data_IF_043305848591
#
_entry.id   IF_043305848591
#
_cell.length_a   1.000
_cell.length_b   1.000
_cell.length_c   1.000
_cell.angle_alpha   90.00
_cell.angle_beta   90.00
_cell.angle_gamma   90.00
#
_symmetry.space_group_name_H-M   'P 1'
#
loop_
_entity.id
_entity.type
_entity.pdbx_description
1 polymer ?
#
# COMPACT_ATOMS: atom_id res chain seq x y z
N UNK A 1 26.94 60.64 26.32
CA UNK A 1 25.99 61.11 25.42
C UNK A 1 26.18 59.71 24.05
N UNK A 2 26.06 58.53 24.82
CA UNK A 2 26.17 56.88 23.71
C UNK A 2 24.94 56.57 23.04
N UNK A 3 24.65 56.77 21.40
CA UNK A 3 23.30 56.18 20.74
C UNK A 3 23.36 54.94 20.54
N UNK A 4 22.37 54.11 21.20
CA UNK A 4 22.25 53.00 20.93
C UNK A 4 21.67 52.85 19.31
N UNK A 5 21.77 51.86 18.25
CA UNK A 5 21.37 51.81 17.35
C UNK A 5 20.47 50.97 17.20
N UNK A 6 19.30 52.02 16.49
CA UNK A 6 17.49 51.18 16.29
C UNK A 6 17.69 50.06 15.51
N UNK A 7 17.17 48.79 16.47
CA UNK A 7 16.73 48.24 14.80
C UNK A 7 15.35 48.23 14.59
N UNK A 8 16.30 47.93 13.00
CA UNK A 8 15.10 47.98 12.27
C UNK A 8 14.55 46.97 11.72
N UNK A 9 12.95 46.71 12.76
CA UNK A 9 12.11 46.38 12.43
C UNK A 9 11.39 46.37 10.68
N UNK A 10 11.93 44.81 10.43
CA UNK A 10 11.46 44.70 9.06
C UNK A 10 9.86 44.38 9.01
N UNK A 11 9.32 45.25 8.35
CA UNK A 11 7.56 44.99 8.28
C UNK A 11 7.34 43.40 7.98
N UNK A 12 6.65 42.75 8.75
CA UNK A 12 6.03 41.79 8.53
C UNK A 12 4.47 41.97 7.79
N UNK A 13 4.76 40.93 6.39
CA UNK A 13 3.39 40.91 6.05
C UNK A 13 1.84 41.02 6.67
N UNK A 14 0.99 41.94 6.23
CA UNK A 14 -0.35 42.14 7.43
C UNK A 14 -1.25 41.23 7.12
N UNK A 15 -1.38 40.63 8.44
CA UNK A 15 -2.13 39.54 8.63
C UNK A 15 -3.28 38.74 7.74
N UNK A 16 -3.49 39.58 7.23
CA UNK A 16 -5.10 39.70 6.11
C UNK A 16 -3.81 38.83 4.60
N UNK A 17 -3.36 39.35 4.17
CA UNK A 17 -2.55 38.98 3.07
C UNK A 17 -1.89 37.30 3.99
N UNK A 18 -1.26 37.23 4.93
CA UNK A 18 -0.76 35.68 5.54
C UNK A 18 -1.98 34.70 5.75
N UNK A 19 -3.46 35.27 5.85
CA UNK A 19 -4.49 34.69 5.92
C UNK A 19 -5.00 34.05 4.25
N UNK A 20 -4.72 34.74 3.99
CA UNK A 20 -5.28 35.14 1.91
C UNK A 20 -4.29 33.67 1.14
N UNK A 21 -3.02 34.12 1.75
CA UNK A 21 -1.64 33.47 0.83
C UNK A 21 -2.01 31.86 1.67
N UNK A 22 -2.10 31.50 2.82
CA UNK A 22 -2.49 30.54 3.84
C UNK A 22 -3.73 29.72 2.87
N UNK A 23 -4.65 30.34 2.52
CA UNK A 23 -6.29 29.66 1.84
C UNK A 23 -5.54 29.33 0.63
N UNK A 24 -4.78 29.85 0.05
CA UNK A 24 -4.29 29.54 -1.32
C UNK A 24 -3.53 28.26 -1.81
N UNK A 25 -2.44 28.19 -0.77
CA UNK A 25 -1.80 27.21 -0.07
C UNK A 25 -2.42 26.06 0.18
N UNK A 26 -3.54 26.02 0.83
CA UNK A 26 -4.01 25.15 1.05
C UNK A 26 -5.04 24.04 -0.09
N UNK A 27 -5.66 25.13 -0.67
CA UNK A 27 -6.52 24.67 -2.04
C UNK A 27 -5.34 24.06 -2.87
N UNK A 28 -4.24 24.73 -3.01
CA UNK A 28 -3.20 23.78 -4.33
C UNK A 28 -2.81 22.78 -3.37
N UNK A 29 -2.71 22.48 -2.61
CA UNK A 29 -2.34 21.52 -1.47
C UNK A 29 -3.27 20.36 -2.07
N UNK A 30 -4.62 21.03 -1.78
CA UNK A 30 -5.60 19.91 -1.66
C UNK A 30 -5.93 19.43 -3.24
N UNK A 31 -5.74 20.01 -4.21
CA UNK A 31 -5.73 19.97 -5.59
C UNK A 31 -4.88 19.02 -5.90
N UNK A 32 -3.50 19.25 -5.73
CA UNK A 32 -2.33 18.22 -6.15
C UNK A 32 -2.83 16.99 -5.35
N UNK A 33 -3.61 16.67 -4.09
CA UNK A 33 -3.55 15.76 -3.23
C UNK A 33 -4.63 15.04 -3.83
N UNK A 34 -5.89 15.76 -4.46
CA UNK A 34 -6.63 14.94 -5.42
C UNK A 34 -5.87 14.73 -6.89
N UNK A 35 -5.50 15.25 -7.54
CA UNK A 35 -4.98 15.06 -8.66
C UNK A 35 -4.01 13.45 -8.30
N UNK A 36 -2.91 13.66 -7.39
CA UNK A 36 -2.61 12.29 -7.07
C UNK A 36 -3.41 11.21 -7.09
N UNK A 37 -4.27 11.31 -5.94
CA UNK A 37 -5.18 10.53 -5.58
C UNK A 37 -5.77 9.70 -6.98
N UNK A 38 -6.45 10.86 -7.90
CA UNK A 38 -7.37 10.20 -8.67
C UNK A 38 -6.26 9.34 -10.39
N UNK A 39 -4.97 10.10 -10.37
CA UNK A 39 -4.31 9.10 -10.97
C UNK A 39 -3.79 8.22 -10.70
N UNK A 40 -3.67 7.92 -9.44
CA UNK A 40 -3.44 5.93 -8.46
C UNK A 40 -5.12 5.51 -8.97
N UNK A 41 -6.11 6.18 -9.07
CA UNK A 41 -7.39 5.37 -8.54
C UNK A 41 -7.95 4.85 -9.63
N UNK A 42 -7.97 5.76 -11.31
CA UNK A 42 -8.46 6.00 -12.12
C UNK A 42 -7.76 4.66 -12.93
N UNK A 43 -6.70 4.94 -13.11
CA UNK A 43 -5.79 3.35 -14.03
C UNK A 43 -5.95 2.32 -13.41
N UNK A 44 -6.50 2.03 -11.91
CA UNK A 44 -6.39 0.62 -10.93
C UNK A 44 -7.65 0.46 -11.23
N UNK A 45 -9.13 1.36 -11.54
CA UNK A 45 -9.97 0.78 -11.89
C UNK A 45 -10.57 0.39 -13.06
N UNK A 46 -9.53 1.52 -14.06
CA UNK A 46 -9.73 0.73 -15.57
C UNK A 46 -8.98 -0.74 -15.88
N UNK A 47 -8.01 -0.86 -15.07
CA UNK A 47 -7.01 -2.05 -15.42
C UNK A 47 -7.84 -3.14 -14.74
N UNK A 48 -9.02 -2.98 -13.80
CA UNK A 48 -9.51 -4.30 -13.15
C UNK A 48 -10.31 -5.29 -14.44
N UNK A 49 -11.04 -4.93 -15.76
CA UNK A 49 -11.58 -5.64 -16.12
C UNK A 49 -10.89 -6.11 -17.12
N UNK A 50 -9.70 -5.63 -17.67
CA UNK A 50 -8.25 -5.83 -18.28
C UNK A 50 -7.41 -7.55 -17.84
N UNK A 51 -7.41 -7.20 -16.39
CA UNK A 51 -7.01 -8.24 -14.92
C UNK A 51 -7.82 -9.25 -15.09
N UNK A 52 -9.12 -9.13 -15.14
CA UNK A 52 -9.99 -10.07 -15.47
C UNK A 52 -10.10 -11.09 -16.91
N UNK A 53 -9.66 -10.20 -17.70
CA UNK A 53 -9.75 -11.09 -19.02
C UNK A 53 -8.76 -11.42 -19.41
N UNK A 54 -7.40 -11.19 -18.63
CA UNK A 54 -6.11 -11.61 -18.70
C UNK A 54 -6.15 -12.73 -18.16
N UNK A 55 -6.70 -13.00 -16.88
CA UNK A 55 -6.41 -14.06 -16.38
C UNK A 55 -6.98 -15.17 -16.64
N UNK A 56 -7.92 -14.99 -17.77
CA UNK A 56 -9.19 -16.00 -18.50
C UNK A 56 -8.43 -16.46 -19.81
N UNK A 57 -7.29 -15.74 -19.80
CA UNK A 57 -6.51 -16.06 -21.16
C UNK A 57 -5.52 -17.09 -21.42
N UNK A 58 -5.42 -18.15 -21.81
CA UNK A 58 -4.26 -18.78 -21.91
C UNK A 58 -3.07 -18.38 -22.61
N UNK A 59 -2.47 -18.84 -21.93
CA UNK A 59 -0.53 -18.65 -21.95
C UNK A 59 0.05 -19.56 -23.19
N UNK A 60 0.54 -19.65 -24.08
CA UNK A 60 1.52 -21.22 -24.76
C UNK A 60 2.50 -21.65 -24.12
N UNK A 61 3.53 -20.67 -23.52
CA UNK A 61 4.86 -21.14 -22.93
C UNK A 61 4.83 -20.47 -21.16
N UNK A 62 6.20 -20.23 -20.62
CA UNK A 62 6.32 -19.53 -19.50
C UNK A 62 5.93 -18.44 -19.62
N UNK A 63 4.93 -17.98 -18.51
CA UNK A 63 3.92 -16.97 -18.68
C UNK A 63 4.45 -15.73 -17.69
N UNK A 64 4.83 -14.50 -17.75
CA UNK A 64 5.57 -13.38 -17.05
C UNK A 64 4.17 -12.56 -16.49
N UNK A 65 3.09 -12.83 -16.69
CA UNK A 65 2.04 -11.85 -16.18
C UNK A 65 0.97 -13.10 -15.58
N UNK A 66 -0.33 -12.32 -15.38
CA UNK A 66 -1.32 -12.85 -14.50
C UNK A 66 -1.89 -14.02 -15.13
N UNK A 67 -1.42 -14.69 -16.61
CA UNK A 67 -2.17 -15.84 -17.10
C UNK A 67 -1.11 -16.96 -17.05
N UNK A 68 -2.17 -17.94 -17.14
CA UNK A 68 -1.78 -19.79 -16.69
C UNK A 68 -1.70 -20.40 -18.21
N UNK A 69 -0.68 -21.58 -18.07
CA UNK A 69 -0.73 -22.09 -18.66
C UNK A 69 -1.21 -23.09 -19.05
N UNK A 70 -1.53 -24.16 -20.02
CA UNK A 70 -2.76 -25.39 -19.60
C UNK A 70 -3.03 -26.49 -18.98
N UNK A 71 -1.60 -26.94 -18.34
CA UNK A 71 -1.18 -27.52 -17.57
C UNK A 71 -2.18 -26.86 -15.89
N UNK A 72 -1.80 -25.20 -16.15
CA UNK A 72 -2.11 -25.37 -14.87
C UNK A 72 -3.69 -24.83 -14.36
N UNK A 73 -4.25 -24.44 -15.80
CA UNK A 73 -5.51 -24.80 -15.91
C UNK A 73 -5.89 -25.72 -15.83
N UNK A 74 -5.47 -27.32 -17.07
CA UNK A 74 -5.85 -28.34 -16.06
C UNK A 74 -5.92 -28.68 -14.85
N UNK A 75 -4.75 -28.37 -13.76
CA UNK A 75 -4.53 -28.20 -12.38
C UNK A 75 -5.20 -27.83 -11.38
N UNK A 76 -5.74 -26.56 -11.73
CA UNK A 76 -6.93 -26.31 -11.81
C UNK A 76 -8.09 -26.31 -11.49
N UNK A 77 -9.05 -27.05 -12.54
CA UNK A 77 -9.98 -27.77 -12.64
C UNK A 77 -9.82 -29.14 -11.84
N UNK A 78 -8.97 -29.92 -11.89
CA UNK A 78 -8.38 -31.42 -10.98
C UNK A 78 -8.96 -31.09 -9.49
N UNK A 79 -8.76 -30.10 -8.90
CA UNK A 79 -8.98 -29.00 -7.82
C UNK A 79 -10.46 -28.70 -8.26
N UNK A 80 -11.28 -28.54 -8.88
CA UNK A 80 -12.62 -28.24 -9.10
C UNK A 80 -12.80 -26.86 -9.12
N UNK A 81 -11.64 -26.23 -9.41
CA UNK A 81 -11.64 -24.39 -9.76
C UNK A 81 -11.79 -24.26 -11.08
N UNK A 82 -12.83 -23.28 -11.49
CA UNK A 82 -13.18 -22.44 -12.45
C UNK A 82 -11.77 -21.91 -13.12
N UNK A 83 -11.54 -21.51 -14.24
CA UNK A 83 -10.84 -20.27 -14.63
C UNK A 83 -11.57 -19.39 -13.90
N UNK A 84 -13.02 -18.60 -14.38
CA UNK A 84 -13.63 -17.82 -14.13
C UNK A 84 -13.89 -17.39 -12.37
N UNK A 85 -14.16 -18.84 -11.79
CA UNK A 85 -14.10 -18.94 -10.23
C UNK A 85 -12.87 -17.85 -9.59
N UNK A 86 -11.65 -18.61 -10.51
CA UNK A 86 -10.09 -18.58 -9.65
C UNK A 86 -10.16 -17.00 -9.92
N UNK A 87 -10.46 -16.46 -11.59
CA UNK A 87 -10.18 -15.13 -11.82
C UNK A 87 -11.45 -13.54 -10.45
N UNK A 88 -12.30 -14.89 -10.69
CA UNK A 88 -13.23 -13.06 -9.65
C UNK A 88 -12.73 -13.29 -8.27
N UNK A 89 -11.94 -14.20 -7.84
CA UNK A 89 -11.45 -13.99 -6.64
C UNK A 89 -10.12 -13.01 -6.39
N UNK A 90 -9.43 -13.58 -7.13
CA UNK A 90 -8.04 -12.27 -7.49
C UNK A 90 -8.71 -11.28 -7.26
N UNK A 91 -9.32 -10.71 -8.39
CA UNK A 91 -9.93 -9.58 -8.91
C UNK A 91 -10.55 -9.00 -7.24
N UNK A 92 -11.59 -9.94 -6.93
CA UNK A 92 -12.60 -9.76 -5.18
C UNK A 92 -11.21 -9.11 -4.77
N UNK A 93 -10.43 -9.93 -4.04
CA UNK A 93 -9.20 -9.81 -2.98
C UNK A 93 -8.63 -8.54 -3.35
N UNK A 94 -8.37 -8.00 -4.54
CA UNK A 94 -7.69 -7.12 -5.22
C UNK A 94 -8.13 -5.92 -4.59
N UNK A 95 -9.53 -5.58 -5.20
CA UNK A 95 -10.69 -4.51 -5.11
C UNK A 95 -10.79 -4.78 -3.21
N UNK A 96 -11.11 -5.67 -2.54
CA UNK A 96 -10.96 -5.38 -0.86
C UNK A 96 -10.03 -4.64 -0.53
N UNK A 97 -9.02 -5.40 -0.40
CA UNK A 97 -8.11 -5.17 -0.14
C UNK A 97 -7.64 -3.27 -0.10
N UNK A 98 -7.76 -2.82 -1.63
CA UNK A 98 -8.00 -1.41 -2.11
C UNK A 98 -9.01 -0.63 -1.54
N UNK A 99 -9.78 -1.09 -1.59
CA UNK A 99 -10.83 -0.30 -0.72
C UNK A 99 -10.46 -0.16 1.13
N UNK A 100 -9.99 -0.71 1.55
CA UNK A 100 -9.05 -0.72 3.03
C UNK A 100 -8.60 0.35 3.31
N UNK A 101 -7.37 -0.09 2.40
CA UNK A 101 -6.81 1.29 2.79
C UNK A 101 -6.72 2.60 1.62
N UNK A 102 -7.86 2.71 0.91
CA UNK A 102 -8.28 4.03 0.52
C UNK A 102 -9.41 4.30 1.73
N UNK A 103 -10.32 3.82 1.75
CA UNK A 103 -11.19 4.38 3.07
C UNK A 103 -10.98 4.92 3.91
N UNK A 104 -9.26 4.38 4.64
CA UNK A 104 -9.26 4.81 5.99
C UNK A 104 -8.20 6.33 5.53
N UNK A 105 -7.62 6.45 4.10
CA UNK A 105 -6.68 7.57 3.92
C UNK A 105 -7.42 8.35 3.55
N UNK A 106 -9.09 8.33 3.09
CA UNK A 106 -9.68 9.31 2.83
C UNK A 106 -10.50 9.89 4.29
N UNK A 107 -11.01 8.74 5.24
CA UNK A 107 -11.39 9.31 6.55
C UNK A 107 -10.32 10.25 7.19
N UNK A 108 -9.11 9.93 7.18
CA UNK A 108 -8.05 10.91 7.86
C UNK A 108 -7.93 11.77 6.81
N UNK A 109 -7.88 12.12 5.50
CA UNK A 109 -7.93 13.44 5.14
C UNK A 109 -9.28 14.28 5.38
N UNK A 110 -10.46 13.31 5.08
CA UNK A 110 -11.79 14.91 5.45
C UNK A 110 -11.72 14.84 7.19
N UNK A 111 -11.59 14.34 8.13
CA UNK A 111 -11.43 14.22 9.55
C UNK A 111 -10.36 15.79 9.85
N UNK A 112 -8.83 15.71 8.75
CA UNK A 112 -7.73 16.20 9.15
C UNK A 112 -6.64 16.56 8.11
N UNK A 113 -7.54 16.69 7.11
CA UNK A 113 -6.38 17.90 6.11
C UNK A 113 -5.80 18.94 6.05
N UNK A 114 -5.88 19.57 7.34
CA UNK A 114 -4.70 20.87 7.95
C UNK A 114 -3.51 20.10 8.17
N UNK A 115 -4.00 19.28 8.85
CA UNK A 115 -2.36 18.73 10.00
C UNK A 115 -1.59 17.71 8.68
N UNK A 116 -0.08 18.29 8.62
CA UNK A 116 0.59 17.83 7.30
C UNK A 116 0.60 16.47 7.68
N UNK A 117 0.63 15.76 8.93
CA UNK A 117 1.31 14.77 8.74
C UNK A 117 0.34 13.67 8.52
N UNK A 118 -1.19 14.56 8.59
CA UNK A 118 -2.46 13.19 8.67
C UNK A 118 -3.01 13.04 6.72
N UNK A 119 -2.28 14.57 6.04
CA UNK A 119 -2.55 14.70 4.92
C UNK A 119 -1.85 14.11 3.71
N UNK A 120 -0.20 13.76 4.66
CA UNK A 120 0.63 13.36 4.45
C UNK A 120 0.43 11.49 4.21
N UNK A 121 -0.51 11.14 5.60
CA UNK A 121 -0.62 9.64 5.75
C UNK A 121 -1.78 9.12 4.92
N UNK A 122 -2.74 10.00 4.84
CA UNK A 122 -3.78 9.74 4.05
C UNK A 122 -3.49 9.46 2.22
N UNK A 123 -2.55 10.38 2.16
CA UNK A 123 -1.71 10.15 0.30
C UNK A 123 -1.18 8.87 0.30
N UNK A 124 -0.17 8.61 1.30
CA UNK A 124 0.45 7.28 1.04
C UNK A 124 -0.47 5.86 1.31
N UNK A 125 -2.08 6.03 2.17
CA UNK A 125 -2.48 5.33 2.16
C UNK A 125 -3.27 4.91 0.72
N UNK A 126 -4.12 6.30 -0.03
CA UNK A 126 -5.05 6.35 -1.25
C UNK A 126 -3.52 5.69 -1.93
N UNK A 127 -2.75 5.63 -1.80
CA UNK A 127 -1.70 5.18 -3.58
C UNK A 127 -1.47 4.22 -3.05
N UNK A 128 -1.14 3.49 -1.29
CA UNK A 128 -0.42 2.34 -0.92
C UNK A 128 -1.62 1.09 -1.54
N UNK A 129 -2.89 1.38 -1.68
CA UNK A 129 -3.77 0.37 -2.21
C UNK A 129 -3.97 -0.19 -3.17
N UNK A 130 -3.62 0.35 -4.30
CA UNK A 130 -3.38 -0.27 -6.06
C UNK A 130 -1.70 -0.30 -5.99
N UNK A 131 -1.19 -0.04 -5.37
CA UNK A 131 0.35 -0.46 -5.42
C UNK A 131 0.39 -1.87 -4.94
N UNK A 132 0.07 -1.69 -3.63
CA UNK A 132 0.42 -3.13 -3.07
C UNK A 132 -0.11 -4.64 -3.79
N UNK A 133 -0.96 -4.45 -4.12
CA UNK A 133 -1.27 -5.26 -5.64
C UNK A 133 -1.65 -4.94 -7.04
N UNK A 134 -0.41 -4.76 -7.53
CA UNK A 134 -0.32 -3.93 -9.18
C UNK A 134 -0.75 -4.13 -10.12
N UNK A 135 -1.29 -5.61 -9.77
CA UNK A 135 -1.92 -6.47 -11.06
C UNK A 135 -2.90 -5.86 -12.02
N UNK A 136 -3.98 -4.95 -11.47
CA UNK A 136 -4.73 -4.31 -12.23
C UNK A 136 -4.23 -2.90 -13.05
N UNK A 137 -2.92 -2.64 -12.45
CA UNK A 137 -2.33 -1.68 -13.05
C UNK A 137 -1.19 -2.15 -14.31
N UNK A 138 -0.89 -3.42 -14.12
CA UNK A 138 -0.14 -3.50 -14.97
C UNK A 138 -0.62 -4.49 -16.22
N UNK A 139 -2.01 -4.81 -15.65
CA UNK A 139 -2.71 -5.33 -16.87
C UNK A 139 -3.34 -3.83 -18.08
N UNK A 140 -3.66 -3.12 -17.57
CA UNK A 140 -3.49 -1.73 -17.86
C UNK A 140 -2.34 -1.63 -19.34
N UNK A 141 -1.52 -1.27 -17.89
CA UNK A 141 -0.22 -0.69 -18.98
C UNK A 141 0.27 -2.06 -20.00
N UNK A 142 0.12 -3.40 -20.02
CA UNK A 142 0.21 -4.14 -20.92
C UNK A 142 -0.63 -3.65 -21.91
N UNK A 143 -1.91 -3.61 -21.67
CA UNK A 143 -3.14 -3.31 -23.10
C UNK A 143 -3.00 -2.01 -23.83
N UNK A 144 -2.44 -1.05 -22.87
CA UNK A 144 -2.16 0.52 -23.27
C UNK A 144 -0.81 1.22 -22.97
N UNK A 145 0.17 0.95 -23.47
CA UNK A 145 1.30 1.70 -22.74
C UNK A 145 1.54 2.87 -22.40
N UNK A 146 0.88 3.49 -23.24
CA UNK A 146 1.12 5.02 -22.85
C UNK A 146 0.79 5.15 -21.26
N UNK A 147 0.01 4.68 -20.49
CA UNK A 147 -0.50 4.85 -18.92
C UNK A 147 1.62 4.10 -18.02
N UNK A 148 1.79 3.25 -18.81
CA UNK A 148 3.32 2.91 -18.08
C UNK A 148 4.19 4.08 -17.14
N UNK A 149 4.87 4.98 -17.69
CA UNK A 149 4.90 6.15 -17.03
C UNK A 149 4.39 6.74 -15.53
N UNK A 150 3.00 6.85 -15.78
CA UNK A 150 2.06 7.81 -14.96
C UNK A 150 2.10 6.70 -13.96
N UNK A 151 1.78 5.50 -14.22
CA UNK A 151 1.99 4.03 -13.21
C UNK A 151 3.05 3.65 -12.77
N UNK A 152 3.90 3.74 -13.07
CA UNK A 152 5.34 3.83 -12.51
C UNK A 152 6.05 4.29 -11.68
N UNK A 153 5.25 5.97 -12.13
CA UNK A 153 5.58 7.22 -11.22
C UNK A 153 4.98 7.09 -10.11
N UNK A 154 3.56 7.09 -9.95
CA UNK A 154 2.91 7.09 -8.68
C UNK A 154 3.16 5.65 -7.81
N UNK A 155 3.76 4.37 -8.25
CA UNK A 155 4.31 3.05 -7.71
C UNK A 155 5.45 3.37 -6.86
N UNK A 156 6.15 4.31 -7.52
CA UNK A 156 7.91 4.70 -6.98
C UNK A 156 7.65 5.58 -5.77
N UNK A 157 6.62 6.63 -6.48
CA UNK A 157 6.16 7.56 -5.14
C UNK A 157 5.12 6.81 -4.13
N UNK A 158 4.58 5.95 -3.96
CA UNK A 158 4.25 5.42 -3.35
C UNK A 158 5.47 4.85 -2.16
N UNK A 159 5.89 3.98 -2.72
CA UNK A 159 7.53 3.44 -1.93
C UNK A 159 8.13 5.09 -1.38
N UNK A 160 8.48 5.89 -1.75
CA UNK A 160 9.29 6.88 -0.94
C UNK A 160 7.89 7.38 0.06
N UNK A 161 6.66 7.61 -0.26
CA UNK A 161 5.73 7.79 0.92
C UNK A 161 6.19 6.73 1.90
N UNK A 162 6.46 5.77 1.54
CA UNK A 162 6.13 4.85 2.93
C UNK A 162 7.84 5.09 4.05
N UNK A 163 8.76 5.26 3.15
CA UNK A 163 10.05 5.83 3.59
C UNK A 163 9.82 6.62 4.22
N UNK A 164 9.10 7.79 3.52
CA UNK A 164 9.41 9.00 4.49
C UNK A 164 8.25 8.76 5.50
N UNK A 165 6.97 7.84 5.60
CA UNK A 165 6.21 8.23 6.62
C UNK A 165 6.93 7.30 7.55
N UNK A 166 7.52 6.13 7.56
CA UNK A 166 8.09 5.76 8.41
C UNK A 166 9.22 6.94 9.30
N UNK A 167 10.28 7.61 8.55
CA UNK A 167 11.44 8.16 8.80
C UNK A 167 10.46 9.69 9.69
N UNK A 168 9.55 10.20 9.60
CA UNK A 168 8.25 11.33 10.26
C UNK A 168 7.74 11.10 10.96
N UNK A 169 6.76 9.71 11.11
CA UNK A 169 6.09 9.31 11.99
C UNK A 169 6.76 9.57 13.13
N UNK A 170 5.43 9.86 13.98
CA UNK A 170 4.70 10.70 14.31
C UNK A 170 3.98 11.92 14.01
N UNK A 171 4.77 12.62 14.20
CA UNK A 171 4.65 14.71 13.53
C UNK A 171 4.81 15.04 12.77
N UNK A 172 5.74 14.28 11.62
CA UNK A 172 5.93 14.90 10.27
C UNK A 172 7.70 15.33 10.35
N UNK A 173 8.19 15.29 11.19
CA UNK A 173 9.55 15.52 11.27
C UNK A 173 10.95 14.30 11.36
N UNK A 174 11.64 14.28 10.52
CA UNK A 174 12.84 13.84 10.42
C UNK A 174 13.70 13.57 11.71
N UNK A 175 13.82 12.99 12.62
CA UNK A 175 14.12 12.18 13.72
C UNK A 175 15.36 11.04 13.69
N UNK A 176 16.36 10.98 13.61
CA UNK A 176 17.77 12.32 13.06
C UNK A 176 17.55 12.72 12.25
N UNK A 177 17.81 13.96 11.95
CA UNK A 177 17.57 14.79 10.64
C UNK A 177 18.40 13.77 9.27
N UNK A 178 19.58 13.01 9.51
CA UNK A 178 19.88 12.31 8.42
C UNK A 178 19.16 11.53 7.80
N UNK A 179 18.16 11.17 8.37
CA UNK A 179 17.21 10.13 8.01
C UNK A 179 16.64 10.16 6.79
N UNK A 180 16.38 11.54 6.32
CA UNK A 180 15.68 12.14 5.11
C UNK A 180 16.33 11.58 4.15
N UNK A 181 17.81 11.50 4.06
CA UNK A 181 18.93 11.27 3.02
C UNK A 181 18.76 9.34 2.75
N UNK A 182 18.60 8.77 4.33
CA UNK A 182 18.11 7.60 4.31
C UNK A 182 16.51 6.84 3.66
N UNK A 183 15.47 7.80 3.66
CA UNK A 183 14.27 7.88 3.45
C UNK A 183 14.23 7.59 1.51
N UNK A 184 15.39 8.62 1.00
CA UNK A 184 15.42 8.84 -0.47
C UNK A 184 16.53 7.91 -0.98
N UNK A 185 17.42 7.18 -0.56
CA UNK A 185 18.41 6.51 -0.90
C UNK A 185 18.07 5.10 -1.83
N UNK A 186 17.65 4.73 -0.98
CA UNK A 186 16.94 3.40 -1.75
C UNK A 186 15.80 3.31 -2.93
N UNK A 187 14.96 4.79 -2.32
CA UNK A 187 13.75 4.26 -4.08
C UNK A 187 15.03 5.21 -4.76
N UNK A 188 15.66 6.34 -4.73
CA UNK A 188 16.22 6.42 -6.15
C UNK A 188 17.05 5.69 -6.60
N UNK A 189 17.80 4.60 -5.47
CA UNK A 189 18.72 3.86 -6.30
C UNK A 189 17.76 2.75 -6.69
N UNK A 190 16.93 2.52 -6.61
CA UNK A 190 15.32 1.52 -7.39
C UNK A 190 15.57 2.24 -9.02
N UNK A 191 14.59 3.59 -8.55
CA UNK A 191 14.52 4.32 -9.76
C UNK A 191 15.81 4.59 -10.79
N UNK A 192 17.09 4.77 -10.12
CA UNK A 192 18.25 5.00 -11.20
C UNK A 192 18.53 3.57 -11.59
N UNK A 193 18.36 2.32 -11.33
CA UNK A 193 18.69 1.08 -11.75
C UNK A 193 17.29 0.44 -12.83
N UNK A 194 16.10 1.46 -12.75
CA UNK A 194 15.09 0.94 -13.76
C UNK A 194 15.46 1.66 -14.90
N UNK A 195 15.75 3.05 -14.68
CA UNK A 195 16.45 3.79 -16.11
C UNK A 195 17.85 3.27 -16.76
N UNK A 196 18.69 3.19 -15.68
CA UNK A 196 20.15 2.73 -16.25
C UNK A 196 19.91 0.98 -16.36
N UNK A 197 19.56 0.37 -17.14
CA UNK A 197 19.51 -1.00 -17.16
C UNK A 197 21.48 -1.46 -17.97
N UNK A 198 21.30 -2.44 -17.34
CA UNK A 198 22.71 -3.08 -17.33
C UNK A 198 23.91 -2.13 -16.72
N UNK A 199 23.51 -1.37 -16.07
CA UNK A 199 24.49 -0.52 -15.03
C UNK A 199 25.24 -1.18 -14.01
N UNK A 200 25.92 -0.85 -13.25
CA UNK A 200 26.28 -1.44 -12.12
C UNK A 200 25.03 -0.84 -10.59
N UNK A 201 24.66 -0.19 -11.13
CA UNK A 201 23.17 0.52 -10.55
C UNK A 201 22.27 -0.47 -11.11
N UNK A 202 21.82 -0.99 -11.68
CA UNK A 202 20.91 -2.00 -12.18
C UNK A 202 20.47 -3.13 -10.67
N UNK A 203 19.78 -2.85 -9.83
CA UNK A 203 19.54 -3.68 -8.96
C UNK A 203 18.56 -5.17 -9.39
N UNK A 204 18.10 -5.11 -10.85
CA UNK A 204 17.67 -5.87 -11.35
C UNK A 204 18.55 -7.44 -11.60
N UNK A 205 20.01 -7.27 -11.56
CA UNK A 205 20.79 -7.39 -12.09
C UNK A 205 21.79 -8.41 -11.28
N UNK A 206 21.30 -7.45 -9.69
CA UNK A 206 22.30 -7.95 -8.53
C UNK A 206 22.19 -9.34 -8.21
N UNK A 207 23.23 -9.98 -7.80
CA UNK A 207 23.49 -10.80 -7.06
C UNK A 207 22.11 -10.90 -5.87
N UNK A 208 21.15 -11.78 -5.77
CA UNK A 208 20.35 -12.40 -4.75
C UNK A 208 20.61 -11.81 -3.37
N UNK A 209 21.55 -12.47 -2.86
CA UNK A 209 22.44 -11.84 -1.64
C UNK A 209 22.61 -10.60 -1.26
N UNK A 210 22.94 -9.97 -2.65
CA UNK A 210 23.03 -8.43 -2.62
C UNK A 210 21.73 -7.69 -2.31
N UNK A 211 20.85 -7.74 -3.08
CA UNK A 211 19.30 -7.42 -3.37
C UNK A 211 18.97 -7.26 -1.31
N UNK A 212 19.34 -8.90 -1.20
CA UNK A 212 18.46 -8.64 0.49
C UNK A 212 18.91 -8.15 0.99
N UNK A 213 20.39 -8.06 1.26
CA UNK A 213 20.90 -7.05 1.90
C UNK A 213 20.42 -5.73 1.74
N UNK A 214 20.63 -5.23 0.71
CA UNK A 214 19.70 -3.96 0.81
C UNK A 214 18.54 -3.58 0.88
N UNK A 215 17.84 -4.74 0.57
CA UNK A 215 16.43 -4.18 1.51
C UNK A 215 16.58 -4.38 2.60
N UNK A 216 17.36 -5.27 3.54
CA UNK A 216 17.11 -5.47 4.72
C UNK A 216 18.04 -3.83 5.07
N UNK A 217 19.08 -3.35 5.13
CA UNK A 217 19.80 -1.76 5.19
C UNK A 217 18.29 -1.01 5.08
N UNK A 218 18.06 -1.07 4.12
CA UNK A 218 16.55 0.20 3.76
C UNK A 218 15.55 -0.02 5.28
N UNK A 219 15.42 -1.31 5.56
CA UNK A 219 14.03 -1.64 6.63
C UNK A 219 14.82 -1.15 7.59
N UNK A 220 15.86 -2.07 8.21
CA UNK A 220 16.72 -1.75 9.18
C UNK A 220 16.96 -0.32 9.74
N UNK A 221 17.15 0.36 8.43
CA UNK A 221 17.27 2.36 8.76
C UNK A 221 15.84 2.38 9.11
N UNK A 222 14.87 2.41 8.41
CA UNK A 222 13.31 2.73 8.88
C UNK A 222 13.14 2.47 10.41
N UNK A 223 13.25 1.08 10.76
CA UNK A 223 13.06 0.49 12.20
C UNK A 223 14.46 1.39 13.23
N UNK A 224 15.46 1.57 12.52
CA UNK A 224 16.29 2.32 13.23
C UNK A 224 15.55 3.78 13.79
N UNK A 225 15.10 4.52 12.31
CA UNK A 225 14.63 5.76 12.81
C UNK A 225 12.96 6.13 13.80
N UNK A 226 12.88 5.00 13.95
CA UNK A 226 11.39 4.50 14.76
C UNK A 226 11.99 3.96 16.07
N UNK A 227 13.54 3.00 16.26
CA UNK A 227 13.36 3.03 17.68
C UNK A 227 14.28 4.18 18.17
N UNK A 228 15.02 4.78 18.00
CA UNK A 228 15.91 5.54 17.91
C UNK A 228 14.71 7.04 18.41
N UNK A 229 13.88 7.11 17.83
CA UNK A 229 12.75 8.56 17.85
C UNK A 229 11.87 7.90 19.61
N UNK A 230 11.66 6.53 19.52
CA UNK A 230 11.07 5.72 20.22
C UNK A 230 11.69 6.28 21.73
N UNK A 231 12.68 5.80 21.70
CA UNK A 231 13.56 5.95 23.05
C UNK A 231 14.13 7.27 23.35
N UNK A 232 14.44 8.54 22.67
CA UNK A 232 15.30 9.25 22.68
C UNK A 232 14.47 10.75 22.66
N UNK A 233 13.18 10.87 21.98
CA UNK A 233 11.75 12.01 21.62
C UNK A 233 11.00 11.68 21.81
N UNK A 234 10.54 10.75 21.98
CA UNK A 234 9.18 10.94 21.34
C UNK A 234 8.46 11.11 23.21
N UNK A 235 7.31 11.99 23.41
CA UNK A 235 6.51 11.77 24.67
C UNK A 235 5.46 10.85 24.68
N UNK A 236 4.82 10.40 25.57
CA UNK A 236 4.10 9.50 26.52
C UNK A 236 3.33 8.99 25.47
N UNK A 237 2.39 10.08 24.75
CA UNK A 237 1.36 10.18 23.64
C UNK A 237 1.88 9.31 22.44
N UNK A 238 2.79 9.67 22.13
CA UNK A 238 3.10 9.67 20.85
C UNK A 238 4.28 8.43 20.49
N UNK A 239 4.63 7.56 21.87
CA UNK A 239 5.12 6.49 22.11
C UNK A 239 3.45 5.40 22.25
N UNK A 240 2.70 5.48 22.38
CA UNK A 240 1.13 4.69 22.56
C UNK A 240 0.56 4.62 20.94
N UNK A 241 1.20 5.83 20.40
CA UNK A 241 0.32 6.12 18.68
C UNK A 241 1.44 5.23 18.05
N UNK A 242 2.99 5.49 18.48
CA UNK A 242 4.10 4.84 17.67
C UNK A 242 3.77 2.95 18.03
N UNK A 243 3.80 2.88 18.55
CA UNK A 243 3.44 1.05 19.64
C UNK A 243 2.75 0.53 18.65
N UNK A 244 1.23 1.23 18.07
CA UNK A 244 0.66 -0.23 17.30
C UNK A 244 0.85 0.24 15.56
N UNK A 245 1.41 1.07 15.34
CA UNK A 245 1.86 1.42 13.78
C UNK A 245 3.13 0.37 13.65
N UNK A 246 4.02 0.40 14.92
CA UNK A 246 4.96 -0.39 14.43
C UNK A 246 4.94 -1.52 14.57
N UNK A 247 4.08 -2.15 15.47
CA UNK A 247 3.73 -3.53 15.72
C UNK A 247 3.22 -3.95 14.23
N UNK A 248 1.78 -3.09 14.00
CA UNK A 248 1.57 -3.71 12.80
C UNK A 248 2.30 -3.59 11.49
N UNK A 249 3.15 -3.12 11.26
CA UNK A 249 3.98 -2.97 10.26
C UNK A 249 4.66 -3.97 10.39
N UNK A 250 5.74 -3.90 11.60
CA UNK A 250 7.04 -5.30 11.78
C UNK A 250 5.84 -6.66 11.31
N UNK A 251 5.03 -6.69 11.58
CA UNK A 251 4.47 -8.03 11.87
C UNK A 251 3.91 -8.18 10.27
N UNK A 252 3.68 -6.95 9.24
CA UNK A 252 3.74 -7.23 8.04
C UNK A 252 4.65 -7.67 7.10
N UNK A 253 5.50 -6.99 7.29
CA UNK A 253 6.92 -6.81 6.96
C UNK A 253 7.44 -8.25 7.20
N UNK A 254 7.32 -9.24 8.53
CA UNK A 254 7.47 -10.12 8.93
C UNK A 254 7.35 -11.29 7.95
N UNK A 255 5.63 -11.04 8.10
CA UNK A 255 4.91 -12.36 7.15
C UNK A 255 5.15 -11.90 6.07
N UNK A 256 5.93 -11.08 4.81
CA UNK A 256 5.57 -10.81 3.71
C UNK A 256 7.30 -11.48 3.31
N UNK A 257 8.42 -11.50 4.56
CA UNK A 257 9.80 -12.28 4.32
C UNK A 257 9.23 -13.58 4.59
N UNK A 258 8.47 -13.83 5.21
CA UNK A 258 8.31 -15.16 5.28
C UNK A 258 7.42 -15.93 4.67
N UNK A 259 6.73 -15.02 3.65
CA UNK A 259 5.98 -15.54 2.60
C UNK A 259 6.97 -15.89 1.36
N UNK A 260 8.07 -15.03 0.83
CA UNK A 260 8.76 -14.80 0.39
C UNK A 260 9.52 -15.90 0.30
N UNK A 261 10.02 -16.28 1.75
CA UNK A 261 11.38 -17.39 2.03
C UNK A 261 10.20 -18.55 1.54
N UNK A 262 9.08 -18.72 2.13
CA UNK A 262 8.39 -20.22 2.16
C UNK A 262 8.42 -20.18 0.33
N UNK A 263 7.77 -19.84 -0.37
CA UNK A 263 7.69 -19.73 -2.26
C UNK A 263 9.21 -20.10 -2.63
N UNK A 264 10.31 -19.11 -2.19
CA UNK A 264 11.33 -19.86 -2.97
C UNK A 264 12.29 -21.25 -2.23
N UNK A 265 12.10 -20.86 -1.03
CA UNK A 265 12.69 -21.90 -0.46
C UNK A 265 12.03 -23.38 -0.04
N UNK A 266 10.92 -23.19 0.44
CA UNK A 266 10.30 -24.53 1.58
C UNK A 266 9.80 -25.08 0.34
N UNK A 267 8.37 -24.09 -0.22
CA UNK A 267 7.49 -24.70 -1.07
C UNK A 267 7.37 -23.80 -2.16
N UNK A 268 8.36 -24.15 -3.21
CA UNK A 268 7.62 -23.61 -4.74
C UNK A 268 6.39 -23.45 -5.29
N UNK A 269 5.80 -24.48 -4.82
CA UNK A 269 4.12 -24.96 -5.26
C UNK A 269 3.36 -23.47 -4.59
N UNK A 270 3.47 -23.29 -3.58
CA UNK A 270 2.37 -22.59 -3.06
C UNK A 270 2.59 -20.71 -3.39
N UNK A 271 3.45 -20.47 -4.66
CA UNK A 271 3.76 -19.23 -5.65
C UNK A 271 3.40 -19.79 -6.94
N UNK A 272 2.93 -21.09 -7.53
CA UNK A 272 2.92 -21.53 -8.71
C UNK A 272 0.86 -21.03 -9.07
N UNK A 273 0.65 -20.43 -9.76
CA UNK A 273 -0.51 -19.73 -10.15
C UNK A 273 -1.20 -20.82 -10.98
N UNK A 274 -2.42 -20.70 -10.83
CA UNK A 274 -3.18 -21.89 -11.17
C UNK A 274 -3.29 -22.70 -10.09
N UNK A 275 -3.37 -22.45 -9.09
CA UNK A 275 -3.41 -23.37 -7.68
C UNK A 275 -4.28 -22.80 -6.52
N UNK A 276 -5.17 -23.62 -5.51
CA UNK A 276 -6.01 -23.16 -4.38
C UNK A 276 -5.30 -22.87 -3.62
N UNK A 277 -3.79 -23.40 -3.38
CA UNK A 277 -3.01 -23.33 -2.76
C UNK A 277 -1.87 -21.88 -2.80
N UNK A 278 -2.13 -21.59 -4.13
CA UNK A 278 -1.14 -20.13 -4.61
C UNK A 278 -2.42 -18.73 -3.73
N UNK A 279 -4.56 -19.20 -4.23
CA UNK A 279 -5.13 -18.69 -3.41
C UNK A 279 -4.92 -18.20 -2.29
N UNK A 280 -4.34 -19.31 -1.27
CA UNK A 280 -4.84 -19.17 0.22
C UNK A 280 -3.29 -18.39 0.35
N UNK A 281 -2.18 -18.92 -0.22
CA UNK A 281 -0.96 -17.90 -0.04
C UNK A 281 -1.06 -16.50 -0.42
N UNK A 282 -1.88 -16.05 -1.54
CA UNK A 282 -2.03 -14.84 -1.76
C UNK A 282 -2.92 -13.76 -0.83
N UNK A 283 -3.72 -14.78 -0.37
CA UNK A 283 -4.85 -13.82 0.40
C UNK A 283 -4.13 -13.70 2.23
N UNK A 284 -3.51 -14.79 2.34
CA UNK A 284 -2.04 -14.24 3.64
C UNK A 284 -1.38 -13.20 3.30
N UNK A 285 -0.56 -13.52 2.19
CA UNK A 285 0.10 -12.06 1.74
C UNK A 285 -0.70 -11.14 2.17
N UNK A 286 -1.77 -10.68 1.28
CA UNK A 286 -2.59 -9.72 1.45
C UNK A 286 -3.25 -9.47 2.88
N UNK A 287 -3.68 -10.13 3.30
CA UNK A 287 -4.14 -9.81 5.08
C UNK A 287 -3.29 -9.30 5.85
N UNK A 288 -2.09 -9.62 5.58
CA UNK A 288 -0.45 -9.44 6.47
C UNK A 288 0.09 -7.77 5.73
N UNK A 289 -0.24 -7.70 4.83
CA UNK A 289 -0.52 -6.29 4.24
C UNK A 289 -1.55 -5.51 4.93
N UNK A 290 -2.55 -5.76 4.93
CA UNK A 290 -3.59 -4.60 5.84
C UNK A 290 -2.98 -4.41 7.06
N UNK A 291 -2.43 -5.13 7.73
CA UNK A 291 -1.88 -4.67 9.28
C UNK A 291 -1.48 -3.49 9.30
N UNK A 292 -0.73 -3.07 7.94
CA UNK A 292 -0.23 -1.34 7.85
C UNK A 292 -1.27 -0.71 7.99
N UNK A 293 -2.32 -0.33 7.02
CA UNK A 293 -3.28 0.39 7.09
C UNK A 293 -4.30 0.15 8.37
N UNK A 294 -4.64 -0.95 9.06
CA UNK A 294 -5.57 -1.20 10.16
C UNK A 294 -4.60 -0.62 11.35
N UNK A 295 -3.38 -1.20 11.23
CA UNK A 295 -2.41 -0.79 12.65
C UNK A 295 -2.69 1.45 12.67
N UNK A 296 -2.71 1.69 11.69
CA UNK A 296 -2.77 3.20 11.58
C UNK A 296 -3.88 3.71 12.08
N UNK A 297 -5.45 3.12 11.25
CA UNK A 297 -6.64 2.90 11.71
C UNK A 297 -6.84 3.07 13.28
N UNK A 298 -6.44 2.36 13.89
CA UNK A 298 -6.30 1.64 15.29
C UNK A 298 -5.50 3.22 16.13
N UNK A 299 -4.02 3.65 15.49
CA UNK A 299 -3.88 4.34 16.37
C UNK A 299 -4.43 6.14 16.30
N UNK A 300 -5.60 5.77 14.94
CA UNK A 300 -5.66 7.47 14.54
C UNK A 300 -7.61 7.14 15.63
N UNK A 301 -7.71 5.91 15.81
CA UNK A 301 -9.54 5.91 16.52
C UNK A 301 -9.73 5.40 18.25
N UNK A 302 -7.97 5.39 18.46
CA UNK A 302 -8.19 4.68 19.71
C UNK A 302 -6.70 5.55 20.90
N UNK A 303 -6.07 6.48 19.91
CA UNK A 303 -4.87 7.04 20.51
C UNK A 303 -4.61 8.59 20.26
N UNK A 304 -6.35 9.08 19.40
CA UNK A 304 -6.38 10.14 18.72
C UNK A 304 -5.14 10.79 18.06
N UNK A 305 -4.94 9.36 17.31
CA UNK A 305 -3.45 10.38 16.42
C UNK A 305 -3.76 11.07 15.45
N UNK A 306 -2.83 12.49 15.39
CA UNK A 306 -3.51 13.75 14.56
C UNK A 306 -4.63 14.59 15.17
N UNK A 307 -5.06 14.47 16.78
CA UNK A 307 -6.36 14.96 17.29
C UNK A 307 -7.49 14.89 16.67
N UNK A 308 -7.11 13.50 15.79
CA UNK A 308 -8.77 13.40 15.24
C UNK A 308 -9.47 13.08 16.70
N UNK A 309 -10.08 14.24 17.53
CA UNK A 309 -11.28 13.62 18.39
C UNK A 309 -12.53 12.95 17.76
N UNK A 310 -12.58 11.55 17.42
CA UNK A 310 -13.69 10.92 17.30
C UNK A 310 -14.53 11.02 18.43
N UNK A 311 -15.63 12.08 18.11
CA UNK A 311 -16.21 12.74 19.51
C UNK A 311 -17.63 11.80 18.30
N UNK A 312 -17.74 11.07 17.77
CA UNK A 312 -18.71 10.04 16.87
C UNK A 312 -17.75 8.41 17.19
N UNK A 313 -18.49 8.49 18.29
CA UNK A 313 -19.46 6.52 18.69
C UNK A 313 -18.10 5.98 18.22
N UNK A 314 -18.10 4.25 18.70
CA UNK A 314 -18.57 2.86 18.48
C UNK A 314 -18.64 2.73 17.62
N UNK A 315 -20.14 3.45 16.90
CA UNK A 315 -20.83 3.05 15.27
C UNK A 315 -19.70 3.57 14.57
N UNK A 316 -18.89 4.26 14.35
CA UNK A 316 -17.90 4.43 12.97
C UNK A 316 -16.89 3.21 12.65
N UNK A 317 -16.15 2.93 14.22
CA UNK A 317 -15.34 1.98 14.02
C UNK A 317 -16.08 0.33 14.31
N UNK A 318 -17.03 0.61 14.53
CA UNK A 318 -17.82 -0.79 14.20
C UNK A 318 -18.60 -0.94 12.46
N UNK A 319 -18.98 0.56 12.47
CA UNK A 319 -19.23 0.30 10.94
C UNK A 319 -18.06 -0.04 10.11
N UNK A 320 -17.06 0.62 9.97
CA UNK A 320 -15.54 -0.13 9.25
C UNK A 320 -15.35 -1.39 9.42
N UNK A 321 -15.06 -1.69 10.49
CA UNK A 321 -15.19 -2.90 10.91
C UNK A 321 -15.99 -4.19 10.32
N UNK A 322 -17.31 -3.82 11.05
CA UNK A 322 -18.63 -4.61 10.30
C UNK A 322 -18.34 -4.43 8.44
N UNK A 323 -18.51 -3.09 7.72
CA UNK A 323 -18.35 -3.51 6.23
C UNK A 323 -16.76 -4.06 5.75
N UNK A 324 -15.79 -3.96 6.70
CA UNK A 324 -14.90 -5.07 6.42
C UNK A 324 -14.98 -6.35 6.53
N UNK A 325 -15.41 -7.01 7.43
CA UNK A 325 -16.36 -8.12 7.92
C UNK A 325 -17.15 -9.02 7.10
N UNK A 326 -17.61 -8.04 6.42
CA UNK A 326 -19.18 -8.47 5.48
C UNK A 326 -18.41 -8.12 3.99
N UNK A 327 -17.56 -7.11 3.72
CA UNK A 327 -16.73 -7.82 2.32
C UNK A 327 -16.45 -8.75 2.22
N UNK A 328 -15.31 -8.69 3.21
CA UNK A 328 -14.79 -10.68 3.56
C UNK A 328 -15.48 -11.57 3.82
N UNK A 329 -16.33 -11.27 4.09
CA UNK A 329 -17.52 -12.63 4.16
C UNK A 329 -18.27 -12.82 2.92
N UNK A 330 -18.69 -11.91 2.23
CA UNK A 330 -19.21 -12.06 0.65
C UNK A 330 -18.13 -12.45 -0.45
N UNK A 331 -17.07 -11.76 -0.13
CA UNK A 331 -15.70 -12.49 -0.94
C UNK A 331 -15.58 -14.05 -0.64
N UNK A 332 -15.49 -14.30 0.66
CA UNK A 332 -15.43 -16.22 0.83
C UNK A 332 -16.50 -16.66 0.63
N UNK A 333 -17.54 -16.63 0.95
CA UNK A 333 -19.18 -17.05 0.67
C UNK A 333 -19.21 -16.77 -0.65
N UNK A 334 -18.95 -15.92 -1.27
CA UNK A 334 -19.19 -16.02 -2.70
C UNK A 334 -18.05 -16.99 -3.49
N UNK A 335 -17.40 -16.98 -2.86
CA UNK A 335 -16.51 -17.84 -3.58
C UNK A 335 -16.89 -19.15 -3.05
N UNK A 336 -17.07 -19.48 -2.04
CA UNK A 336 -17.28 -21.28 -1.86
C UNK A 336 -18.76 -21.33 -2.37
N UNK A 337 -19.72 -20.26 -2.47
CA UNK A 337 -20.98 -20.60 -2.99
C UNK A 337 -20.19 -20.73 -4.86
N UNK A 338 -19.71 -20.15 -5.57
CA UNK A 338 -19.12 -20.67 -6.62
C UNK A 338 -18.27 -22.08 -7.17
N UNK A 339 -17.86 -22.17 -5.90
CA UNK A 339 -16.83 -23.68 -5.61
C UNK A 339 -18.08 -24.49 -5.43
N UNK A 340 -18.72 -24.71 -4.94
CA UNK A 340 -20.15 -25.33 -4.64
C UNK A 340 -20.97 -25.79 -5.45
N UNK A 341 -21.39 -24.47 -6.56
CA UNK A 341 -22.18 -24.84 -7.56
C UNK A 341 -21.56 -25.47 -8.86
N UNK A 342 -20.08 -25.33 -8.84
CA UNK A 342 -18.87 -26.07 -9.69
C UNK A 342 -19.35 -27.79 -9.16
N UNK A 343 -19.70 -28.26 -8.08
CA UNK A 343 -19.66 -29.40 -7.40
C UNK A 343 -21.34 -29.57 -7.59
N UNK A 344 -22.04 -28.94 -7.38
CA UNK A 344 -23.44 -29.41 -7.68
C UNK A 344 -24.03 -29.63 -9.26
N UNK A 345 -23.50 -29.43 -9.75
CA UNK A 345 -23.86 -29.75 -11.61
C UNK A 345 -23.60 -30.67 -11.80
N UNK A 346 -22.65 -31.62 -11.37
CA UNK A 346 -22.80 -33.01 -11.06
C UNK A 346 -23.41 -33.83 -10.42
N UNK A 347 -23.55 -33.51 -9.12
CA UNK A 347 -24.60 -34.22 -8.39
C UNK A 347 -26.21 -34.23 -8.76
N UNK A 348 -26.42 -32.71 -9.03
CA UNK A 348 -27.27 -33.34 -10.24
C UNK A 348 -28.00 -34.21 -11.17
N UNK A 349 -26.96 -34.65 -11.52
CA UNK A 349 -26.85 -34.91 -13.06
C UNK A 349 -26.93 -36.57 -12.89
N UNK A 350 -26.70 -37.11 -11.45
CA UNK A 350 -27.11 -38.34 -11.45
C UNK A 350 -27.86 -39.27 -10.59
N UNK A 351 -28.78 -37.92 -10.05
CA UNK A 351 -30.49 -38.54 -9.84
C UNK A 351 -31.08 -37.70 -10.68
#
# INVERSE_FOLDING_TARGET
MSQEPAVAHSPGLPRERRAILRGEWRLLAQVVWLAIALLSLVPFVAGIPLFFAEIQTVCPDTCFDARMTREQIDGLLSEGLSVRSYAAFRVGLRLASTLVWVLIGLLIFWRKSDDRMAWFTALFLVTGGPTVGPEPLNALVAAYPGWRLPVELVQELTFVFLSVFFCTFPDGRFVPRWTRWAALLYPLLFTAGAVFRGSPVDIYTWPLLLNWLALALHFGLLVFAQVYRYRNTSNTRQRQQTKWVVFGTSMAFACLVLAILAGEVIAPSLVQPGSGSFLLFLTGVTLALLLIPVSIAVAVLRHNLYDIDVIINRTLVYGALTATIVGLYILVVGWLGALFQARGNTLIALI
#
